data_IF_503702607906
#
_entry.id   IF_503702607906
#
_cell.length_a   1.000
_cell.length_b   1.000
_cell.length_c   1.000
_cell.angle_alpha   90.00
_cell.angle_beta   90.00
_cell.angle_gamma   90.00
#
_symmetry.space_group_name_H-M   'P 1'
#
loop_
_entity.id
_entity.type
_entity.pdbx_description
1 polymer ?
#
# COMPACT_ATOMS: atom_id res chain seq x y z
N UNK A 1 -8.59 16.93 6.25
CA UNK A 1 -8.62 16.01 6.55
C UNK A 1 -8.05 15.01 7.77
N UNK A 2 -8.45 14.12 8.47
CA UNK A 2 -7.53 13.55 9.61
C UNK A 2 -6.43 12.79 9.56
N UNK A 3 -5.76 13.07 9.60
CA UNK A 3 -4.01 12.39 9.05
C UNK A 3 -3.15 12.21 10.43
N UNK A 4 -3.10 10.39 10.47
CA UNK A 4 -2.59 10.05 11.53
C UNK A 4 -1.58 9.05 11.38
N UNK A 5 -0.31 9.22 11.88
CA UNK A 5 0.94 8.89 11.37
C UNK A 5 0.92 7.04 12.42
N UNK A 6 1.17 5.71 11.52
CA UNK A 6 0.86 4.37 12.02
C UNK A 6 2.10 4.19 13.06
N UNK A 7 2.36 2.85 13.32
CA UNK A 7 3.39 2.66 13.79
C UNK A 7 4.91 2.20 13.05
N UNK A 8 4.76 2.75 11.80
CA UNK A 8 5.52 2.68 10.85
C UNK A 8 6.03 3.91 10.51
N UNK A 9 7.18 4.36 10.53
CA UNK A 9 7.69 5.37 10.30
C UNK A 9 7.46 5.68 8.90
N UNK A 10 6.30 7.32 9.20
CA UNK A 10 5.91 7.77 7.14
C UNK A 10 5.20 6.98 6.90
N UNK A 11 4.76 6.66 7.10
CA UNK A 11 3.35 5.70 6.62
C UNK A 11 1.74 6.43 7.44
N UNK A 12 0.86 6.78 6.91
CA UNK A 12 -0.14 7.46 7.88
C UNK A 12 -1.33 6.57 7.28
N UNK A 13 -2.84 6.78 8.35
CA UNK A 13 -3.80 6.83 7.82
C UNK A 13 -4.95 7.61 7.85
N UNK A 14 -5.65 8.05 6.49
CA UNK A 14 -6.31 9.84 5.89
C UNK A 14 -7.82 9.02 6.12
N UNK A 15 -8.73 9.62 7.35
CA UNK A 15 -10.07 9.73 7.96
C UNK A 15 -10.66 11.16 6.42
N UNK A 16 -11.67 10.99 6.65
CA UNK A 16 -12.27 11.94 5.65
C UNK A 16 -13.55 12.51 6.77
N UNK A 17 -12.82 13.90 6.41
CA UNK A 17 -14.15 14.86 6.79
C UNK A 17 -15.13 14.84 6.52
N UNK A 18 -16.36 14.16 6.60
CA UNK A 18 -17.38 14.61 5.97
C UNK A 18 -18.04 15.89 6.21
N UNK A 19 -18.65 16.51 4.62
CA UNK A 19 -19.72 17.53 4.90
C UNK A 19 -20.98 16.97 4.68
N UNK A 20 -21.82 17.15 5.33
CA UNK A 20 -23.63 16.06 5.07
C UNK A 20 -24.48 16.90 4.81
N UNK A 21 -25.17 17.23 3.82
CA UNK A 21 -26.67 17.71 3.41
C UNK A 21 -27.70 16.35 2.86
N UNK A 22 -28.86 17.48 2.28
CA UNK A 22 -29.79 16.04 1.85
C UNK A 22 -29.45 15.10 0.79
N UNK A 23 -28.37 15.52 -0.20
CA UNK A 23 -27.73 14.93 -1.19
C UNK A 23 -26.91 13.66 -0.60
N UNK A 24 -26.46 13.85 0.13
CA UNK A 24 -25.37 12.83 0.37
C UNK A 24 -24.22 13.61 1.75
N UNK A 25 -22.72 13.02 1.34
CA UNK A 25 -21.70 13.94 2.04
C UNK A 25 -20.81 14.38 0.62
N UNK A 26 -20.19 15.56 1.20
CA UNK A 26 -18.96 15.71 0.42
C UNK A 26 -17.52 15.83 1.46
N UNK A 27 -16.35 15.90 0.53
CA UNK A 27 -15.16 15.58 1.58
C UNK A 27 -13.85 15.71 0.73
N UNK A 28 -12.78 16.28 1.00
CA UNK A 28 -11.79 16.19 1.07
C UNK A 28 -10.84 14.79 0.87
N UNK A 29 -10.75 13.90 0.06
CA UNK A 29 -10.42 12.67 0.05
C UNK A 29 -8.60 12.57 -0.13
N UNK A 30 -7.75 13.69 -0.44
CA UNK A 30 -6.32 14.23 -1.02
C UNK A 30 -6.27 15.74 -0.79
N UNK A 31 -5.18 16.02 -0.47
CA UNK A 31 -4.57 17.23 -0.58
C UNK A 31 -3.05 17.78 -0.27
N UNK A 32 -2.92 17.70 -1.65
CA UNK A 32 -1.00 18.25 -1.65
C UNK A 32 -0.37 18.85 -0.49
N UNK A 33 -1.28 20.18 -0.25
CA UNK A 33 -1.24 20.73 0.53
C UNK A 33 -0.96 20.37 2.51
N UNK A 34 -1.75 19.63 2.54
CA UNK A 34 -1.45 19.19 3.96
C UNK A 34 -0.67 17.42 3.60
N UNK A 35 -0.50 16.91 2.34
CA UNK A 35 0.94 16.42 2.37
C UNK A 35 1.97 16.80 2.71
N UNK A 36 2.29 18.02 2.06
CA UNK A 36 3.36 18.61 2.33
C UNK A 36 4.03 19.17 3.54
N UNK A 37 2.74 19.72 4.13
CA UNK A 37 2.83 20.23 5.76
C UNK A 37 3.77 19.29 6.27
N UNK A 38 3.28 17.65 6.38
CA UNK A 38 3.71 16.51 7.03
C UNK A 38 5.11 16.07 6.15
N UNK A 39 5.71 16.84 5.30
CA UNK A 39 6.89 15.87 4.77
C UNK A 39 6.63 14.76 3.73
N UNK A 40 5.31 14.43 3.42
CA UNK A 40 4.86 13.40 2.65
C UNK A 40 5.12 14.25 0.88
N UNK A 41 5.30 12.96 0.18
CA UNK A 41 5.04 13.32 -1.37
C UNK A 41 4.05 13.20 -1.33
N UNK A 42 3.61 14.49 -2.32
CA UNK A 42 2.09 14.96 -3.19
C UNK A 42 2.26 14.73 -4.36
N UNK A 43 3.30 13.64 -4.81
CA UNK A 43 2.87 13.77 -6.93
C UNK A 43 2.09 12.52 -6.47
N UNK A 44 0.87 12.43 -7.95
CA UNK A 44 0.21 11.71 -8.54
C UNK A 44 0.63 11.66 -9.73
N UNK A 45 1.78 10.48 -10.60
CA UNK A 45 2.06 10.21 -11.40
C UNK A 45 0.62 9.43 -12.52
N UNK A 46 0.32 9.06 -11.28
CA UNK A 46 -0.91 7.43 -12.18
C UNK A 46 -1.68 7.64 -11.15
N UNK A 47 -3.32 7.20 -11.54
CA UNK A 47 -4.56 6.78 -10.92
C UNK A 47 -4.66 5.33 -11.86
N UNK A 48 -4.93 4.57 -10.76
CA UNK A 48 -5.51 3.14 -11.08
C UNK A 48 -6.74 2.61 -10.10
N UNK A 49 -7.63 1.29 -10.65
CA UNK A 49 -8.43 0.95 -10.08
C UNK A 49 -8.07 -0.69 -10.18
N UNK A 50 -8.52 -1.14 -8.88
CA UNK A 50 -8.87 -2.85 -9.26
C UNK A 50 -10.20 -3.19 -8.47
N UNK A 51 -11.06 -4.18 -9.45
CA UNK A 51 -12.10 -4.43 -8.81
C UNK A 51 -11.58 -6.32 -8.98
N UNK A 52 -12.78 -6.37 -7.96
CA UNK A 52 -12.67 -7.82 -7.67
C UNK A 52 -13.65 -8.55 -7.06
N UNK A 53 -13.86 -9.45 -7.51
CA UNK A 53 -15.07 -10.42 -8.04
C UNK A 53 -15.46 -11.19 -6.75
N UNK A 54 -14.46 -11.69 -6.35
CA UNK A 54 -14.13 -12.60 -5.08
C UNK A 54 -13.78 -12.16 -3.80
N UNK A 55 -14.54 -12.53 -2.84
CA UNK A 55 -13.95 -12.50 -1.48
C UNK A 55 -12.83 -13.38 -1.73
N UNK A 56 -11.50 -12.75 -0.37
CA UNK A 56 -10.19 -13.77 -0.03
C UNK A 56 -9.62 -13.82 -1.47
N UNK A 57 -9.70 -12.67 -1.99
CA UNK A 57 -8.62 -11.86 -3.66
C UNK A 57 -7.55 -11.69 -2.47
N UNK A 58 -6.22 -11.85 -3.09
CA UNK A 58 -5.21 -11.00 -2.83
C UNK A 58 -4.14 -10.51 -3.94
N UNK A 59 -3.95 -10.22 -3.54
CA UNK A 59 -3.46 -8.52 -4.10
C UNK A 59 -2.00 -8.21 -3.65
N UNK A 60 -0.56 -8.25 -4.13
CA UNK A 60 0.73 -8.52 -3.34
C UNK A 60 1.33 -9.48 -2.91
N UNK A 61 2.94 -9.47 -2.37
CA UNK A 61 3.17 -7.85 -2.26
C UNK A 61 4.08 -7.20 -2.74
N UNK A 62 3.61 -6.37 -3.66
CA UNK A 62 4.51 -5.45 -4.49
C UNK A 62 5.22 -4.47 -4.64
N UNK A 63 6.01 -3.80 -4.72
CA UNK A 63 6.69 -2.47 -4.65
C UNK A 63 7.50 -2.30 -5.62
N UNK A 64 8.08 -1.28 -5.82
CA UNK A 64 9.40 -0.98 -7.09
C UNK A 64 10.35 -0.47 -6.40
N UNK A 65 11.57 -1.09 -6.98
CA UNK A 65 12.61 -0.37 -6.46
C UNK A 65 13.04 1.29 -7.07
N UNK A 66 13.99 1.76 -5.94
CA UNK A 66 14.36 3.05 -6.32
C UNK A 66 15.39 2.59 -7.52
N UNK A 67 15.55 3.38 -8.86
CA UNK A 67 14.98 5.21 -8.42
C UNK A 67 13.68 5.36 -9.17
N UNK A 68 12.73 4.16 -9.23
CA UNK A 68 11.57 4.13 -9.54
C UNK A 68 10.31 3.80 -8.58
N UNK A 69 10.91 4.02 -6.98
CA UNK A 69 10.36 3.70 -6.01
C UNK A 69 9.01 4.56 -5.89
N UNK A 70 7.73 4.03 -5.33
CA UNK A 70 6.27 4.74 -5.87
C UNK A 70 6.00 4.94 -4.19
N UNK A 71 5.24 5.72 -3.89
CA UNK A 71 3.97 5.89 -3.30
C UNK A 71 2.69 5.45 -3.57
N UNK A 72 2.14 5.57 -2.34
CA UNK A 72 0.69 4.85 -2.79
C UNK A 72 -0.19 5.48 -2.05
N UNK A 73 -1.45 5.75 -2.36
CA UNK A 73 -2.37 6.38 -1.63
C UNK A 73 -3.94 5.19 -2.26
N UNK A 74 -4.17 4.72 -0.82
CA UNK A 74 -5.04 3.19 -1.10
C UNK A 74 -6.06 3.31 -0.32
N UNK A 75 -7.48 3.18 -1.59
CA UNK A 75 -8.70 3.70 -1.11
C UNK A 75 -9.30 2.21 -1.38
N UNK A 76 -10.13 1.72 -0.69
CA UNK A 76 -11.64 0.79 -0.93
C UNK A 76 -12.53 1.44 -1.30
N UNK A 77 -13.14 1.54 -2.71
CA UNK A 77 -14.18 2.41 -3.13
C UNK A 77 -15.45 1.79 -2.65
N UNK A 78 -15.29 0.62 -2.74
CA UNK A 78 -16.64 -0.22 -2.74
C UNK A 78 -16.18 -0.94 -1.82
N UNK A 79 -17.15 -2.14 -0.94
CA UNK A 79 -17.01 -3.41 -0.70
C UNK A 79 -16.11 -2.90 0.68
N UNK A 80 -15.28 -4.22 0.95
CA UNK A 80 -13.91 -4.54 2.41
C UNK A 80 -13.09 -5.15 1.68
N UNK A 81 -11.75 -4.28 2.28
CA UNK A 81 -10.45 -4.87 2.35
C UNK A 81 -9.60 -5.04 3.73
N UNK A 82 -8.95 -5.88 3.42
CA UNK A 82 -7.82 -5.57 4.52
C UNK A 82 -6.08 -5.47 3.92
N UNK A 83 -5.78 -4.23 4.15
CA UNK A 83 -4.59 -3.33 3.58
C UNK A 83 -3.40 -3.91 4.71
N UNK A 84 -2.16 -4.32 3.58
CA UNK A 84 -1.04 -4.47 4.97
C UNK A 84 0.28 -4.15 3.62
N UNK A 85 0.85 -2.97 4.60
CA UNK A 85 2.11 -2.96 4.23
C UNK A 85 3.22 -3.68 5.30
N UNK A 86 4.60 -3.46 4.31
CA UNK A 86 5.60 -4.01 5.12
C UNK A 86 6.66 -2.44 4.68
N UNK A 87 7.21 -2.28 5.57
CA UNK A 87 8.47 -1.62 5.99
C UNK A 87 9.90 -2.43 5.15
N UNK A 88 10.02 -1.83 3.63
CA UNK A 88 11.51 -2.49 3.27
C UNK A 88 12.66 -1.61 3.83
N UNK A 89 12.88 -0.42 4.29
CA UNK A 89 13.96 0.82 4.63
C UNK A 89 15.26 0.01 5.04
N UNK A 90 16.32 -0.80 4.79
CA UNK A 90 17.01 -1.41 5.80
C UNK A 90 17.75 -0.36 6.85
N UNK A 91 17.42 1.23 7.08
CA UNK A 91 17.59 1.69 7.99
C UNK A 91 16.58 2.80 8.75
N UNK A 92 15.31 1.84 8.58
CA UNK A 92 14.33 2.23 9.30
C UNK A 92 13.92 1.72 10.44
N UNK A 93 14.03 2.33 11.84
CA UNK A 93 13.50 1.43 12.68
C UNK A 93 11.99 0.61 12.74
N UNK A 94 11.66 0.70 11.81
CA UNK A 94 10.63 0.07 11.68
C UNK A 94 10.94 -1.04 10.18
N UNK A 95 12.17 -1.24 10.18
CA UNK A 95 12.03 -2.41 9.18
C UNK A 95 11.62 -3.52 9.36
N UNK A 96 11.02 -4.42 8.08
CA UNK A 96 10.24 -5.69 8.21
C UNK A 96 8.91 -5.45 9.21
N UNK A 97 8.55 -4.56 9.90
CA UNK A 97 7.81 -4.12 11.12
C UNK A 97 6.33 -4.21 9.58
N UNK A 98 5.11 -4.48 9.90
CA UNK A 98 3.76 -4.65 9.04
C UNK A 98 3.02 -4.05 10.25
N UNK A 99 2.00 -3.34 9.34
CA UNK A 99 0.69 -2.72 9.99
C UNK A 99 -0.40 -3.53 9.10
N UNK A 100 -1.49 -3.54 9.48
CA UNK A 100 -2.62 -4.36 8.63
C UNK A 100 -4.11 -3.14 8.94
N UNK A 101 -4.42 -2.60 7.63
CA UNK A 101 -5.41 -1.05 8.50
C UNK A 101 -6.83 -1.85 7.33
N UNK A 102 -8.25 -1.75 8.04
CA UNK A 102 -9.14 -2.34 7.26
C UNK A 102 -9.47 -1.00 6.83
N UNK A 103 -9.68 -1.35 4.88
CA UNK A 103 -10.22 -0.10 3.99
C UNK A 103 -11.80 -0.51 3.78
N UNK A 104 -12.69 0.20 3.40
CA UNK A 104 -13.90 -0.16 3.25
C UNK A 104 -14.65 1.21 2.53
N UNK A 105 -15.73 1.15 1.70
CA UNK A 105 -16.81 2.16 1.45
C UNK A 105 -17.24 2.78 2.88
N UNK A 106 -17.75 2.36 3.56
CA UNK A 106 -18.41 2.93 4.91
C UNK A 106 -17.26 4.09 5.56
N UNK A 107 -15.98 3.42 6.18
CA UNK A 107 -15.10 4.28 6.58
C UNK A 107 -14.06 5.18 5.76
N UNK A 108 -14.48 5.18 4.34
CA UNK A 108 -13.99 5.70 3.04
C UNK A 108 -12.10 6.10 3.64
N UNK A 109 -11.47 5.45 4.22
CA UNK A 109 -10.40 6.01 5.11
C UNK A 109 -9.24 5.62 3.68
N UNK A 110 -8.12 6.32 3.82
CA UNK A 110 -7.02 5.51 2.70
C UNK A 110 -5.94 5.53 3.78
N UNK A 111 -4.82 4.32 3.17
CA UNK A 111 -3.44 4.00 3.81
C UNK A 111 -2.58 5.32 2.87
N UNK A 112 -1.88 5.94 3.54
CA UNK A 112 -0.79 5.98 2.40
C UNK A 112 0.57 5.38 2.80
N UNK A 113 1.18 4.59 2.05
CA UNK A 113 2.61 4.22 1.70
C UNK A 113 3.31 4.61 1.14
N UNK A 114 4.17 4.83 1.46
CA UNK A 114 6.01 5.19 1.72
C UNK A 114 6.53 5.19 0.27
N UNK A 115 7.55 5.15 -0.57
CA UNK A 115 8.35 4.75 -1.34
C UNK A 115 9.26 3.57 -0.49
N UNK A 116 9.03 2.32 -1.01
CA UNK A 116 10.12 1.75 -0.66
C UNK A 116 9.57 0.94 0.75
N UNK A 117 8.32 0.79 0.56
CA UNK A 117 7.23 -0.19 1.53
C UNK A 117 7.23 -1.48 0.30
N UNK A 118 6.47 -2.75 0.53
CA UNK A 118 5.80 -3.19 0.27
C UNK A 118 4.39 -3.31 0.50
N UNK A 119 3.28 -3.17 -0.65
CA UNK A 119 1.99 -3.27 -0.50
C UNK A 119 0.95 -4.26 -0.97
N UNK A 120 0.38 -4.80 0.14
CA UNK A 120 -0.72 -5.87 -0.63
C UNK A 120 -2.14 -5.74 0.33
N UNK A 121 -3.50 -6.61 -0.44
CA UNK A 121 -4.59 -6.83 0.46
C UNK A 121 -5.18 -7.83 0.20
N UNK A 122 -6.27 -8.02 0.76
CA UNK A 122 -7.24 -8.98 0.89
C UNK A 122 -8.51 -8.90 1.20
N UNK A 123 -9.28 -9.34 0.03
CA UNK A 123 -10.57 -8.68 0.09
C UNK A 123 -11.18 -9.56 0.84
N UNK A 124 -12.37 -8.36 1.76
CA UNK A 124 -13.14 -9.44 2.71
C UNK A 124 -14.43 -10.01 2.34
N UNK A 125 -15.08 -9.23 1.24
CA UNK A 125 -16.49 -9.45 0.68
C UNK A 125 -16.34 -9.41 -0.62
N UNK A 126 -17.08 -10.47 -1.23
CA UNK A 126 -17.17 -10.17 -2.51
C UNK A 126 -17.50 -8.80 -3.37
N UNK A 127 -17.40 -8.38 -4.67
CA UNK A 127 -17.70 -7.22 -5.56
C UNK A 127 -16.60 -5.88 -4.80
N UNK A 128 -15.53 -6.28 -4.85
CA UNK A 128 -14.31 -5.08 -3.78
C UNK A 128 -13.64 -4.34 -4.78
N UNK A 129 -14.01 -2.99 -4.47
CA UNK A 129 -13.12 -1.89 -5.74
C UNK A 129 -12.37 -1.29 -5.09
N UNK A 130 -10.90 -1.14 -5.43
CA UNK A 130 -9.75 -0.72 -4.70
C UNK A 130 -9.39 0.85 -5.86
N UNK A 131 -9.33 2.07 -5.25
CA UNK A 131 -8.45 2.59 -6.28
C UNK A 131 -7.05 3.22 -5.07
N UNK A 132 -6.38 3.56 -6.52
CA UNK A 132 -4.81 3.99 -6.25
C UNK A 132 -5.07 5.32 -6.43
N UNK A 133 -3.93 6.23 -6.17
CA UNK A 133 -3.48 7.32 -6.64
C UNK A 133 -1.79 7.57 -5.90
N UNK A 134 -0.66 7.02 -6.90
CA UNK A 134 0.76 6.66 -7.24
C UNK A 134 1.58 7.56 -7.24
N UNK A 135 2.76 7.80 -6.63
CA UNK A 135 3.54 8.90 -7.14
C UNK A 135 4.65 8.46 -8.31
N UNK A 136 5.05 7.35 -8.66
CA UNK A 136 5.72 7.36 -10.06
C UNK A 136 4.59 6.29 -10.64
N UNK A 137 5.40 6.33 -12.00
CA UNK A 137 5.05 5.43 -13.16
C UNK A 137 4.91 4.11 -12.72
N UNK A 138 4.10 3.49 -13.77
CA UNK A 138 4.77 2.02 -13.64
C UNK A 138 5.96 1.36 -14.41
N UNK A 139 6.84 0.82 -13.33
CA UNK A 139 8.01 0.52 -14.53
C UNK A 139 8.50 -0.67 -14.26
N UNK A 140 7.95 -1.83 -15.07
CA UNK A 140 7.90 -3.33 -15.38
C UNK A 140 9.39 -3.67 -14.30
N UNK A 141 10.78 -2.96 -15.36
CA UNK A 141 12.23 -3.27 -14.50
C UNK A 141 12.25 -3.18 -13.45
N UNK A 142 11.47 -2.45 -12.99
CA UNK A 142 11.63 -1.91 -10.85
C UNK A 142 10.92 -2.74 -10.33
N UNK A 143 9.69 -3.01 -10.94
CA UNK A 143 8.74 -3.89 -10.20
C UNK A 143 8.98 -4.98 -9.51
N UNK A 144 8.41 -5.58 -8.41
CA UNK A 144 9.27 -7.09 -7.52
C UNK A 144 7.98 -7.07 -6.65
N UNK A 145 8.50 -7.97 -5.79
CA UNK A 145 7.53 -8.15 -4.94
C UNK A 145 8.13 -9.77 -3.73
N UNK A 146 7.17 -9.20 -2.76
CA UNK A 146 7.54 -10.72 -2.05
C UNK A 146 6.47 -11.43 -1.64
N UNK A 147 7.14 -12.67 -1.35
CA UNK A 147 5.43 -13.98 -1.02
C UNK A 147 4.54 -13.16 0.03
N UNK A 148 3.38 -13.37 0.04
CA UNK A 148 2.27 -13.05 0.83
C UNK A 148 2.30 -13.79 2.13
N UNK A 149 2.89 -14.81 2.40
CA UNK A 149 2.50 -15.53 3.39
C UNK A 149 4.19 -16.10 3.80
N UNK A 150 5.32 -15.13 3.62
CA UNK A 150 6.32 -15.04 3.86
C UNK A 150 6.30 -15.20 5.44
N UNK A 151 6.91 -16.00 6.36
CA UNK A 151 7.07 -16.08 7.93
C UNK A 151 7.72 -15.24 8.52
N UNK A 152 8.93 -14.64 7.76
CA UNK A 152 9.79 -13.57 8.50
C UNK A 152 9.14 -12.46 8.46
N UNK A 153 7.70 -12.19 7.52
CA UNK A 153 7.52 -10.96 7.65
C UNK A 153 6.14 -11.12 8.73
N UNK A 154 5.24 -12.60 9.37
CA UNK A 154 4.48 -12.42 9.88
C UNK A 154 2.98 -11.88 9.77
N UNK A 155 2.90 -12.07 8.30
CA UNK A 155 1.74 -11.05 7.57
C UNK A 155 0.27 -11.71 8.42
N UNK A 156 -0.07 -11.31 8.86
CA UNK A 156 -2.16 -12.37 9.09
C UNK A 156 -2.92 -12.03 7.70
N UNK A 157 -3.07 -13.42 7.32
CA UNK A 157 -4.69 -12.76 6.09
C UNK A 157 -5.76 -13.26 7.06
N UNK A 158 -7.08 -12.87 7.10
CA UNK A 158 -7.83 -12.94 7.98
C UNK A 158 -8.41 -13.84 6.88
N UNK A 159 -8.32 -14.54 5.87
CA UNK A 159 -9.52 -15.15 5.23
C UNK A 159 -7.93 -16.38 4.36
N UNK A 160 -8.65 -17.29 3.80
CA UNK A 160 -7.94 -18.51 3.20
C UNK A 160 -7.98 -17.43 1.81
N UNK A 161 -6.75 -17.67 1.05
CA UNK A 161 -6.39 -17.20 0.02
C UNK A 161 -7.32 -17.88 -1.37
N UNK A 162 -8.74 -17.23 -2.10
CA UNK A 162 -9.30 -17.73 -2.87
C UNK A 162 -9.00 -17.54 -4.36
N UNK A 163 -8.20 -16.14 -4.66
CA UNK A 163 -7.39 -15.86 -5.73
C UNK A 163 -6.67 -15.12 -5.61
N UNK A 164 -5.43 -15.51 -6.23
CA UNK A 164 -4.08 -14.75 -6.44
C UNK A 164 -3.99 -14.94 -7.99
N UNK A 165 -2.82 -13.90 -8.16
CA UNK A 165 -2.03 -13.75 -9.81
C UNK A 165 -1.27 -14.83 -10.05
N UNK A 166 -1.17 -15.18 -10.75
CA UNK A 166 0.33 -16.21 -11.18
C UNK A 166 1.62 -15.68 -10.96
N UNK A 167 1.86 -14.52 -11.18
CA UNK A 167 2.69 -13.42 -10.94
C UNK A 167 2.88 -13.54 -8.98
N UNK A 168 1.91 -13.12 -8.03
CA UNK A 168 2.24 -13.28 -7.02
C UNK A 168 2.12 -14.29 -6.52
N UNK A 169 2.30 -15.64 -6.75
CA UNK A 169 2.16 -17.32 -6.54
C UNK A 169 3.96 -17.07 -6.63
N UNK A 170 4.44 -16.53 -8.01
CA UNK A 170 6.05 -16.53 -8.12
C UNK A 170 6.82 -15.75 -7.37
N UNK A 171 6.17 -14.89 -6.65
CA UNK A 171 7.47 -14.44 -5.61
C UNK A 171 8.13 -15.09 -4.78
N UNK A 172 9.05 -14.44 -4.42
CA UNK A 172 10.27 -15.05 -3.97
C UNK A 172 10.10 -14.80 -2.40
N UNK A 173 10.54 -15.42 -1.61
CA UNK A 173 10.80 -15.56 0.45
C UNK A 173 11.93 -14.85 0.46
N UNK A 174 11.48 -13.80 1.56
CA UNK A 174 12.53 -12.72 2.08
C UNK A 174 13.92 -13.69 2.08
N UNK A 175 14.31 -14.63 2.66
CA UNK A 175 15.28 -15.27 2.63
C UNK A 175 16.31 -15.36 1.42
N UNK A 176 15.34 -15.59 0.52
CA UNK A 176 16.35 -16.00 -0.90
C UNK A 176 16.77 -14.68 -1.40
N UNK A 177 16.16 -13.45 -0.93
CA UNK A 177 16.17 -11.84 -1.30
C UNK A 177 16.48 -11.05 -0.82
N UNK A 178 16.86 -11.14 0.40
CA UNK A 178 17.17 -10.13 1.43
C UNK A 178 18.09 -9.42 1.46
N UNK A 179 19.28 -9.91 0.74
CA UNK A 179 20.54 -9.12 0.44
C UNK A 179 20.28 -7.71 -0.67
N UNK A 180 19.67 -8.95 -1.67
CA UNK A 180 19.36 -7.58 -2.69
C UNK A 180 18.51 -6.79 -2.65
N UNK A 181 17.23 -7.11 -1.83
CA UNK A 181 16.80 -6.20 -1.49
C UNK A 181 17.10 -5.14 -0.46
N UNK A 182 18.07 -5.28 0.77
CA UNK A 182 18.65 -4.30 1.13
C UNK A 182 19.91 -3.48 0.36
N UNK A 183 20.42 -4.09 -0.47
CA UNK A 183 21.45 -3.41 -1.42
C UNK A 183 20.64 -2.28 -2.29
N UNK A 184 19.23 -2.44 -3.02
CA UNK A 184 18.43 -2.11 -3.33
C UNK A 184 17.59 -0.99 -3.09
N UNK A 185 17.38 -1.39 -1.43
CA UNK A 185 16.51 0.17 -0.69
C UNK A 185 16.99 0.57 -0.41
N UNK A 186 18.76 0.36 -0.03
CA UNK A 186 19.42 1.78 0.71
C UNK A 186 19.67 2.71 -0.33
N UNK A 187 19.17 4.04 0.30
CA UNK A 187 19.41 5.87 -0.39
C UNK A 187 20.96 5.41 -0.87
N UNK A 188 22.07 5.26 -0.52
CA UNK A 188 23.44 5.06 -0.36
C UNK A 188 23.83 4.87 -2.06
N UNK A 189 22.51 4.52 -3.09
CA UNK A 189 22.96 4.79 -4.14
C UNK A 189 21.92 5.76 -5.41
N UNK A 190 21.96 6.63 -4.66
CA UNK A 190 21.06 7.74 -5.68
C UNK A 190 21.79 8.93 -5.48
N UNK A 191 22.97 9.32 -5.13
CA UNK A 191 23.54 10.87 -5.38
C UNK A 191 24.27 10.23 -6.49
N UNK A 192 23.95 10.80 -7.82
CA UNK A 192 24.48 10.80 -9.08
C UNK A 192 23.40 12.20 -10.13
#
# INVERSE_FOLDING_TARGET
MIITETKLKGAYIIDIERREDSRGFFARAFCQREFRALGLNPIIAQANIASNVRRGTLRGMHFQFPPAAETKLVRCTRGTILDIIVDLRPESPTYLQHVAVELNELNQRALYVPERFAHGYQTLVDNTDTSYQVGEFYTPEAESGLMYNDPRLGLTWPLPVSVISEKDQRFRLLNEVESELKGRMELAGIEG
#
